data_IF_396085457957
#
_entry.id   IF_396085457957
#
_cell.length_a   1.000
_cell.length_b   1.000
_cell.length_c   1.000
_cell.angle_alpha   90.00
_cell.angle_beta   90.00
_cell.angle_gamma   90.00
#
_symmetry.space_group_name_H-M   'P 1'
#
loop_
_entity.id
_entity.type
_entity.pdbx_description
1 polymer ?
#
# COMPACT_ATOMS: atom_id res chain seq x y z
N UNK A 1 -16.02 -20.47 -1.82
CA UNK A 1 -14.86 -19.55 -2.13
C UNK A 1 -14.48 -20.04 -3.78
N UNK A 2 -14.74 -19.41 -4.74
CA UNK A 2 -14.59 -19.25 -6.33
C UNK A 2 -12.89 -19.19 -6.65
N UNK A 3 -12.65 -20.53 -6.50
CA UNK A 3 -11.11 -20.37 -6.56
C UNK A 3 -10.79 -20.04 -8.34
N UNK A 4 -11.68 -20.24 -9.22
CA UNK A 4 -11.34 -19.71 -10.57
C UNK A 4 -10.75 -18.41 -11.12
N UNK A 5 -12.18 -17.76 -9.95
CA UNK A 5 -11.77 -16.29 -9.68
C UNK A 5 -10.35 -15.70 -9.12
N UNK A 6 -10.27 -15.95 -8.28
CA UNK A 6 -9.24 -16.20 -7.66
C UNK A 6 -7.61 -16.03 -8.07
N UNK A 7 -7.80 -17.27 -8.98
CA UNK A 7 -6.66 -17.88 -10.20
C UNK A 7 -6.54 -16.69 -11.44
N UNK A 8 -7.99 -16.18 -11.78
CA UNK A 8 -7.87 -14.88 -12.80
C UNK A 8 -7.12 -13.41 -12.11
N UNK A 9 -7.40 -13.41 -11.18
CA UNK A 9 -6.78 -11.96 -9.77
C UNK A 9 -5.36 -12.48 -9.72
N UNK A 10 -4.84 -13.65 -9.20
CA UNK A 10 -3.37 -14.05 -9.53
C UNK A 10 -2.75 -13.90 -11.02
N UNK A 11 -3.54 -14.20 -11.73
CA UNK A 11 -2.62 -14.08 -13.19
C UNK A 11 -2.67 -12.37 -13.74
N UNK A 12 -3.88 -11.41 -13.16
CA UNK A 12 -3.38 -10.80 -13.71
C UNK A 12 -2.31 -9.81 -12.44
N UNK A 13 -2.71 -10.30 -11.43
CA UNK A 13 -1.79 -9.27 -10.25
C UNK A 13 -0.17 -10.21 -10.82
N UNK A 14 -0.03 -11.15 -11.24
CA UNK A 14 1.60 -11.39 -11.85
C UNK A 14 1.95 -10.91 -12.95
N UNK A 15 1.33 -10.56 -13.82
CA UNK A 15 1.25 -9.84 -14.92
C UNK A 15 1.70 -8.38 -14.87
N UNK A 16 0.73 -7.64 -14.23
CA UNK A 16 1.33 -6.28 -13.43
C UNK A 16 2.01 -6.35 -12.87
N UNK A 17 2.52 -7.29 -11.99
CA UNK A 17 3.62 -7.20 -11.06
C UNK A 17 5.26 -7.58 -11.83
N UNK A 18 4.60 -7.82 -12.69
CA UNK A 18 6.37 -8.67 -13.28
C UNK A 18 7.06 -7.44 -13.57
N UNK A 19 7.06 -6.12 -13.73
CA UNK A 19 7.64 -4.57 -13.34
C UNK A 19 9.15 -5.01 -12.57
N UNK A 20 8.63 -5.57 -11.65
CA UNK A 20 9.88 -6.00 -10.68
C UNK A 20 11.13 -6.66 -11.06
N UNK A 21 11.32 -7.50 -11.65
CA UNK A 21 11.89 -8.12 -12.91
C UNK A 21 12.74 -6.92 -13.59
N UNK A 22 12.50 -6.17 -13.90
CA UNK A 22 13.64 -4.91 -14.23
C UNK A 22 13.95 -4.08 -12.62
N UNK A 23 13.95 -4.14 -12.28
CA UNK A 23 13.98 -3.39 -10.58
C UNK A 23 12.83 -4.22 -9.30
N UNK A 24 13.71 -5.29 -8.47
CA UNK A 24 12.96 -5.61 -7.85
C UNK A 24 11.98 -5.08 -6.85
N UNK A 25 12.69 -4.06 -6.40
CA UNK A 25 11.69 -2.66 -5.57
C UNK A 25 10.48 -2.37 -5.95
N UNK A 26 10.06 -2.89 -7.20
CA UNK A 26 9.35 -2.99 -8.04
C UNK A 26 8.26 -3.57 -7.91
N UNK A 27 8.69 -5.04 -7.18
CA UNK A 27 7.28 -5.79 -6.82
C UNK A 27 6.66 -5.20 -6.12
N UNK A 28 7.05 -4.40 -4.96
CA UNK A 28 6.56 -3.67 -4.23
C UNK A 28 5.82 -2.43 -3.99
N UNK A 29 6.26 -1.56 -5.29
CA UNK A 29 6.09 -0.64 -5.20
C UNK A 29 5.08 -0.21 -6.59
N UNK A 30 6.29 -0.05 -8.04
CA UNK A 30 5.05 0.14 -8.61
C UNK A 30 4.20 -0.97 -9.50
N UNK A 31 4.85 -2.30 -9.08
CA UNK A 31 4.20 -3.27 -10.06
C UNK A 31 2.84 -3.43 -8.38
N UNK A 32 3.03 -3.27 -7.50
CA UNK A 32 1.88 -3.24 -6.38
C UNK A 32 0.61 -2.24 -6.80
N UNK A 33 1.10 -1.04 -6.95
CA UNK A 33 -0.32 0.15 -7.36
C UNK A 33 -1.02 -0.76 -8.88
N UNK A 34 -0.09 -1.20 -9.85
CA UNK A 34 -0.15 -1.16 -11.14
C UNK A 34 -0.91 -2.83 -11.02
N UNK A 35 -0.99 -3.80 -10.14
CA UNK A 35 -1.96 -4.62 -9.73
C UNK A 35 -3.14 -4.24 -9.31
N UNK A 36 -3.21 -3.45 -8.35
CA UNK A 36 -4.51 -3.66 -7.61
C UNK A 36 -5.63 -2.44 -8.25
N UNK A 37 -5.02 -1.95 -9.51
CA UNK A 37 -5.79 -0.93 -10.26
C UNK A 37 -6.04 -2.27 -11.30
N UNK A 38 -4.92 -2.99 -12.10
CA UNK A 38 -5.66 -3.71 -13.01
C UNK A 38 -6.94 -4.85 -12.46
N UNK A 39 -6.66 -5.57 -10.98
CA UNK A 39 -7.10 -6.27 -10.25
C UNK A 39 -8.74 -5.70 -10.07
N UNK A 40 -9.15 -3.88 -9.55
CA UNK A 40 -9.73 -3.04 -9.93
C UNK A 40 -10.60 -2.83 -11.15
N UNK A 41 -10.21 -3.07 -12.64
CA UNK A 41 -10.54 -2.99 -13.58
C UNK A 41 -11.21 -4.40 -14.11
N UNK A 42 -10.38 -5.40 -13.64
CA UNK A 42 -10.51 -6.88 -13.76
C UNK A 42 -11.80 -7.36 -13.44
N UNK A 43 -12.43 -6.73 -11.98
CA UNK A 43 -13.32 -7.03 -11.16
C UNK A 43 -14.84 -5.64 -11.80
N UNK A 44 -14.36 -5.17 -11.99
CA UNK A 44 -15.39 -3.82 -13.12
C UNK A 44 -15.69 -4.90 -14.40
N UNK A 45 -14.92 -5.13 -15.08
CA UNK A 45 -14.94 -5.49 -16.40
C UNK A 45 -15.53 -7.37 -16.53
N UNK A 46 -15.00 -7.99 -16.07
CA UNK A 46 -15.16 -9.09 -15.51
C UNK A 46 -16.21 -10.00 -15.10
N UNK A 47 -16.91 -9.10 -13.56
CA UNK A 47 -17.96 -9.42 -13.24
C UNK A 47 -18.74 -8.30 -13.09
N UNK A 48 -19.22 -7.43 -14.47
CA UNK A 48 -19.95 -6.75 -14.65
C UNK A 48 -21.43 -7.07 -13.94
N UNK A 49 -21.88 -8.04 -14.36
CA UNK A 49 -22.95 -8.72 -14.34
C UNK A 49 -23.72 -9.12 -12.58
N UNK A 50 -22.35 -8.80 -12.06
CA UNK A 50 -22.94 -8.95 -10.12
C UNK A 50 -22.38 -8.12 -9.95
N UNK A 51 -22.01 -6.98 -10.69
CA UNK A 51 -22.10 -5.50 -9.64
C UNK A 51 -23.03 -4.50 -9.38
N UNK A 52 -23.08 -3.81 -8.23
CA UNK A 52 -23.91 -3.15 -7.82
C UNK A 52 -23.42 -1.61 -7.95
N UNK A 53 -24.13 -0.35 -7.73
CA UNK A 53 -23.31 1.01 -7.50
C UNK A 53 -22.45 0.59 -6.45
N UNK A 54 -22.21 0.10 -5.33
CA UNK A 54 -21.33 0.10 -4.01
C UNK A 54 -19.86 -0.28 -4.85
N UNK A 55 -20.55 -1.22 -5.55
CA UNK A 55 -18.78 -1.99 -6.28
C UNK A 55 -18.30 -1.76 -7.12
N UNK A 56 -19.43 -1.10 -8.08
CA UNK A 56 -18.08 -0.29 -8.91
C UNK A 56 -17.92 1.12 -8.63
N UNK A 57 -18.20 1.64 -7.31
CA UNK A 57 -17.80 2.51 -6.97
C UNK A 57 -16.26 2.31 -5.66
N UNK A 58 -16.40 0.96 -5.53
CA UNK A 58 -15.80 0.71 -4.60
C UNK A 58 -13.95 0.18 -5.72
N UNK A 59 -14.47 -0.86 -6.46
CA UNK A 59 -13.59 -0.69 -8.38
C UNK A 59 -12.89 0.15 -8.63
N UNK A 60 -13.69 1.63 -8.79
CA UNK A 60 -13.21 3.04 -9.03
C UNK A 60 -12.17 2.97 -7.99
N UNK A 61 -12.53 3.30 -6.50
CA UNK A 61 -11.46 3.86 -6.00
C UNK A 61 -10.62 2.80 -5.50
N UNK A 62 -9.90 1.80 -5.95
CA UNK A 62 -9.13 0.82 -6.16
C UNK A 62 -8.26 0.99 -6.94
N UNK A 63 -9.12 1.51 -8.29
CA UNK A 63 -8.11 1.90 -9.52
C UNK A 63 -7.61 3.40 -9.34
N UNK A 64 -8.13 4.11 -8.49
CA UNK A 64 -7.68 5.63 -8.54
C UNK A 64 -6.12 5.13 -8.01
N UNK A 65 -6.77 4.61 -6.79
CA UNK A 65 -5.60 4.49 -5.54
C UNK A 65 -4.14 3.70 -6.01
N UNK A 66 -4.42 2.66 -6.76
CA UNK A 66 -3.47 2.24 -7.80
C UNK A 66 -2.93 2.88 -8.91
N UNK A 67 -3.33 3.58 -9.35
CA UNK A 67 -3.02 4.67 -10.25
C UNK A 67 -2.29 5.71 -9.85
N UNK A 68 -2.93 6.17 -8.85
CA UNK A 68 -1.86 7.30 -7.87
C UNK A 68 -0.89 7.05 -7.54
N UNK A 69 -0.55 5.76 -6.95
CA UNK A 69 0.57 5.14 -6.40
C UNK A 69 1.55 4.68 -7.34
N UNK A 70 1.27 4.02 -8.15
CA UNK A 70 2.17 4.09 -9.41
C UNK A 70 2.61 5.29 -10.21
N UNK A 71 1.51 6.20 -10.24
CA UNK A 71 2.15 7.08 -11.04
C UNK A 71 2.59 8.03 -10.19
N UNK A 72 2.69 8.49 -8.54
CA UNK A 72 3.63 9.10 -7.80
C UNK A 72 5.14 8.44 -7.88
N UNK A 73 4.82 7.29 -7.96
CA UNK A 73 6.48 6.24 -7.86
C UNK A 73 7.31 6.82 -9.25
N UNK A 74 6.30 6.60 -10.47
CA UNK A 74 7.27 6.71 -11.43
C UNK A 74 7.60 8.50 -12.11
N UNK A 75 6.78 9.34 -11.53
CA UNK A 75 7.08 10.03 -11.57
C UNK A 75 8.34 11.09 -10.86
N UNK A 76 8.05 10.75 -9.64
CA UNK A 76 9.62 10.85 -8.99
C UNK A 76 10.78 10.49 -9.17
N UNK A 77 10.89 8.95 -9.55
CA UNK A 77 11.91 8.23 -9.90
C UNK A 77 11.88 9.39 -11.32
N UNK A 78 11.27 9.88 -12.73
CA UNK A 78 12.09 10.51 -13.55
C UNK A 78 12.43 11.58 -13.15
N UNK A 79 11.79 12.51 -12.69
CA UNK A 79 12.11 13.93 -12.42
C UNK A 79 13.21 14.64 -10.64
N UNK A 80 13.15 13.45 -10.08
CA UNK A 80 14.08 13.36 -9.11
C UNK A 80 15.73 12.72 -9.31
N UNK A 81 16.55 13.07 -9.37
CA UNK A 81 18.07 12.91 -9.78
C UNK A 81 18.40 12.01 -8.65
N UNK A 82 18.39 13.03 -7.63
CA UNK A 82 18.95 12.39 -6.04
C UNK A 82 18.13 11.26 -5.78
N UNK A 83 16.82 11.22 -6.32
CA UNK A 83 16.04 9.83 -6.05
C UNK A 83 16.81 9.07 -6.94
N UNK A 84 16.85 9.03 -8.01
CA UNK A 84 17.19 7.83 -9.21
C UNK A 84 18.50 7.20 -8.55
N UNK A 85 19.39 8.36 -7.94
CA UNK A 85 20.84 8.38 -7.28
C UNK A 85 20.84 7.00 -5.72
N UNK A 86 19.52 7.78 -5.61
CA UNK A 86 19.09 6.86 -3.74
C UNK A 86 18.89 5.47 -4.08
N UNK A 87 17.57 5.42 -5.43
CA UNK A 87 17.53 4.11 -5.78
C UNK A 87 18.38 3.58 -6.64
N UNK A 88 19.42 3.80 -7.02
CA UNK A 88 20.59 3.07 -7.72
C UNK A 88 21.35 2.54 -6.64
N UNK A 89 21.52 3.21 -5.51
CA UNK A 89 22.34 3.15 -4.05
C UNK A 89 21.55 2.36 -3.31
N UNK A 90 20.05 2.02 -3.37
CA UNK A 90 19.26 1.23 -2.81
C UNK A 90 18.89 0.15 -3.74
N UNK A 91 19.49 -0.25 -4.83
CA UNK A 91 19.94 -1.24 -5.77
C UNK A 91 20.70 -1.38 -6.37
N UNK A 92 21.61 -1.36 -5.37
CA UNK A 92 23.26 -1.86 -6.07
C UNK A 92 23.45 -3.67 -6.07
N UNK A 93 22.20 -4.30 -5.59
CA UNK A 93 21.92 -5.72 -5.26
C UNK A 93 20.49 -6.18 -6.41
N UNK A 94 20.14 -4.76 -7.42
CA UNK A 94 19.60 -5.52 -8.19
C UNK A 94 20.05 -6.44 -9.22
N UNK A 95 21.01 -6.85 -9.13
CA UNK A 95 22.44 -7.51 -10.09
C UNK A 95 22.42 -8.89 -9.14
N UNK A 96 22.36 -8.82 -7.68
CA UNK A 96 22.70 -9.80 -6.51
C UNK A 96 21.50 -10.85 -6.10
N UNK A 97 20.26 -10.43 -6.30
CA UNK A 97 19.04 -11.24 -6.55
C UNK A 97 19.16 -12.54 -7.13
N UNK A 98 19.60 -13.68 -6.65
CA UNK A 98 18.98 -14.80 -7.62
C UNK A 98 17.94 -14.90 -8.13
N UNK A 99 17.66 -15.37 -9.55
CA UNK A 99 16.56 -15.16 -10.29
C UNK A 99 15.27 -16.18 -9.28
N UNK A 100 15.79 -17.44 -8.33
CA UNK A 100 14.47 -18.10 -7.71
C UNK A 100 14.31 -16.73 -6.80
N UNK A 101 15.02 -16.31 -5.92
CA UNK A 101 14.53 -15.05 -5.08
C UNK A 101 13.33 -14.29 -5.48
N UNK A 102 13.93 -13.72 -7.02
CA UNK A 102 12.76 -12.64 -7.75
C UNK A 102 11.39 -13.24 -7.96
N UNK A 103 11.68 -14.80 -8.31
CA UNK A 103 10.46 -15.40 -8.81
C UNK A 103 9.85 -15.76 -7.88
N UNK A 104 10.13 -16.37 -6.84
CA UNK A 104 9.27 -16.24 -5.01
C UNK A 104 8.67 -14.84 -4.89
N UNK A 105 9.56 -13.81 -4.85
CA UNK A 105 8.93 -12.69 -4.10
C UNK A 105 7.56 -12.30 -5.40
N UNK A 106 7.60 -12.63 -6.61
CA UNK A 106 7.08 -12.33 -7.69
C UNK A 106 5.92 -12.75 -7.20
N UNK A 107 5.62 -14.11 -7.18
CA UNK A 107 4.60 -14.90 -6.65
C UNK A 107 3.97 -14.37 -5.49
N UNK A 108 4.78 -14.09 -4.27
CA UNK A 108 4.51 -13.79 -2.87
C UNK A 108 4.00 -12.39 -2.95
N UNK A 109 4.37 -11.56 -3.67
CA UNK A 109 4.10 -10.13 -3.99
C UNK A 109 2.48 -10.54 -5.06
N UNK A 110 2.30 -10.75 -5.97
CA UNK A 110 1.07 -11.55 -6.10
C UNK A 110 0.35 -12.02 -5.45
N UNK A 111 0.18 -13.00 -4.63
CA UNK A 111 -0.18 -13.49 -3.79
C UNK A 111 -1.31 -12.65 -2.41
N UNK A 112 -0.15 -11.84 -2.18
CA UNK A 112 -0.46 -10.44 -1.29
C UNK A 112 -1.25 -10.05 -1.65
N UNK A 113 -0.99 -9.31 -2.97
CA UNK A 113 -2.62 -8.40 -3.47
C UNK A 113 -3.78 -9.01 -4.09
N UNK A 114 -3.83 -10.12 -4.11
CA UNK A 114 -4.93 -11.05 -4.39
C UNK A 114 -6.05 -10.72 -2.81
N UNK A 115 -5.00 -11.64 -1.74
CA UNK A 115 -5.16 -11.31 -0.55
C UNK A 115 -6.26 -10.24 -0.18
N UNK A 116 -4.99 -8.98 -0.55
CA UNK A 116 -5.44 -7.63 0.06
C UNK A 116 -6.83 -6.82 -0.91
N UNK A 117 -7.02 -7.95 -1.90
CA UNK A 117 -8.48 -7.05 -2.53
C UNK A 117 -9.45 -8.20 -2.64
N UNK A 118 -8.84 -9.07 -1.86
CA UNK A 118 -10.01 -10.05 -1.98
C UNK A 118 -11.50 -9.77 -1.32
N UNK A 119 -11.57 -8.99 -0.22
CA UNK A 119 -12.85 -8.34 0.28
C UNK A 119 -13.97 -7.81 -0.38
N UNK A 120 -13.68 -7.37 -1.78
CA UNK A 120 -14.07 -6.70 -2.59
C UNK A 120 -14.40 -7.84 -3.63
N UNK A 121 -13.65 -8.60 -3.88
CA UNK A 121 -13.92 -9.83 -4.96
C UNK A 121 -15.03 -10.95 -3.93
N UNK A 122 -14.28 -11.32 -3.02
CA UNK A 122 -15.91 -11.94 -2.21
C UNK A 122 -17.33 -11.22 -2.34
N UNK A 123 -17.61 -9.83 -1.60
CA UNK A 123 -18.82 -9.34 -2.26
C UNK A 123 -19.11 -9.32 -3.54
N UNK A 124 -18.74 -8.84 -4.78
CA UNK A 124 -18.86 -9.13 -6.19
C UNK A 124 -19.24 -10.65 -6.24
N UNK A 125 -18.14 -11.80 -6.52
CA UNK A 125 -18.48 -13.03 -6.51
C UNK A 125 -19.89 -13.67 -5.68
N UNK A 126 -20.39 -13.37 -4.12
CA UNK A 126 -21.34 -13.83 -3.71
C UNK A 126 -22.28 -13.04 -3.65
N UNK A 127 -22.23 -12.08 -4.75
CA UNK A 127 -23.56 -11.29 -4.97
C UNK A 127 -23.74 -10.37 -3.89
N UNK A 128 -23.43 -10.09 -3.14
CA UNK A 128 -23.69 -9.59 -1.78
C UNK A 128 -24.15 -8.34 -1.82
N UNK A 129 -25.43 -8.13 -2.19
CA UNK A 129 -26.33 -6.52 -2.58
C UNK A 129 -25.50 -5.17 -1.18
N UNK A 130 -25.70 -3.81 -1.89
CA UNK A 130 -25.10 -2.88 -1.26
C UNK A 130 -25.93 -2.92 0.75
N UNK A 131 -25.18 -2.34 1.37
CA UNK A 131 -25.57 -1.97 2.50
C UNK A 131 -24.53 -0.93 3.13
N UNK A 132 -24.71 -1.04 4.45
CA UNK A 132 -23.77 -0.16 5.73
C UNK A 132 -22.23 0.01 4.99
N UNK A 133 -21.54 -1.25 5.43
CA UNK A 133 -19.93 -1.56 5.25
C UNK A 133 -19.61 -1.28 4.11
N UNK A 134 -20.22 -1.54 2.75
CA UNK A 134 -19.57 -0.98 1.76
C UNK A 134 -19.36 0.25 1.49
N UNK A 135 -20.29 1.21 1.76
CA UNK A 135 -19.98 2.42 1.93
C UNK A 135 -19.59 3.33 2.78
N UNK A 136 -19.23 2.61 4.28
CA UNK A 136 -18.71 2.97 5.38
C UNK A 136 -16.65 2.43 4.66
N UNK A 137 -16.62 1.57 4.13
CA UNK A 137 -15.86 0.85 3.59
C UNK A 137 -14.71 1.79 2.12
N UNK A 138 -15.58 2.39 1.47
CA UNK A 138 -15.52 2.96 0.62
C UNK A 138 -14.84 4.61 1.02
N UNK A 139 -15.94 4.85 2.04
CA UNK A 139 -15.25 6.52 3.12
C UNK A 139 -13.90 6.38 3.28
N UNK A 140 -13.94 5.52 4.25
CA UNK A 140 -12.07 5.15 4.83
C UNK A 140 -11.89 4.81 3.74
N UNK A 141 -11.66 3.99 2.70
CA UNK A 141 -10.82 4.15 1.16
C UNK A 141 -10.14 5.32 0.85
N UNK A 142 -11.27 5.96 0.73
CA UNK A 142 -11.01 7.44 0.24
C UNK A 142 -10.30 8.51 1.02
N UNK A 143 -10.55 8.24 2.52
CA UNK A 143 -9.84 8.94 3.61
C UNK A 143 -8.84 8.69 3.64
N UNK A 144 -8.33 7.19 3.27
CA UNK A 144 -6.78 6.89 3.33
C UNK A 144 -6.32 7.40 2.17
N UNK A 145 -6.67 7.54 0.45
CA UNK A 145 -6.14 8.32 -0.28
C UNK A 145 -5.44 9.74 -0.30
N UNK A 146 -6.81 10.17 0.47
CA UNK A 146 -6.43 11.72 0.79
C UNK A 146 -5.68 11.85 1.81
N UNK A 147 -5.56 11.15 2.85
CA UNK A 147 -4.44 11.28 4.08
C UNK A 147 -2.94 10.69 3.65
N UNK A 148 -3.06 9.60 2.87
CA UNK A 148 -1.54 9.72 2.04
C UNK A 148 -1.26 10.29 1.45
N UNK A 149 -1.73 11.04 0.04
CA UNK A 149 -1.82 12.26 -0.61
C UNK A 149 -0.82 13.34 -0.21
N UNK A 150 -1.85 14.03 0.92
CA UNK A 150 -1.96 15.11 1.79
C UNK A 150 -0.09 14.84 2.22
N UNK A 151 0.29 13.59 3.13
CA UNK A 151 1.34 13.28 3.86
C UNK A 151 2.39 13.40 2.43
N UNK A 152 2.38 12.76 1.63
CA UNK A 152 3.62 12.79 0.29
C UNK A 152 3.42 14.34 -0.20
N UNK A 153 2.49 15.46 -0.51
CA UNK A 153 2.85 16.60 -0.85
C UNK A 153 3.75 17.23 0.28
N UNK A 154 2.88 17.20 1.63
CA UNK A 154 3.74 17.85 2.65
C UNK A 154 4.97 17.54 3.27
N UNK A 155 5.57 16.34 2.45
CA UNK A 155 6.74 16.02 2.68
C UNK A 155 7.95 16.17 1.50
N UNK A 156 6.99 16.39 0.33
CA UNK A 156 8.13 16.80 -0.65
C UNK A 156 8.15 18.31 -0.62
N UNK A 157 6.58 19.18 -0.31
CA UNK A 157 7.04 20.48 -0.08
C UNK A 157 8.33 20.61 0.67
N UNK A 158 8.36 20.12 2.30
CA UNK A 158 8.97 20.20 3.17
C UNK A 158 10.77 19.81 2.53
N UNK A 159 11.21 19.03 1.78
CA UNK A 159 12.56 18.37 1.33
C UNK A 159 12.49 19.66 0.27
N UNK A 160 12.23 19.87 -0.56
CA UNK A 160 12.18 21.03 -1.24
C UNK A 160 13.51 22.30 -0.32
N UNK A 161 12.63 22.66 0.87
CA UNK A 161 13.13 23.72 1.30
C UNK A 161 14.59 23.37 2.07
N UNK A 162 14.38 22.08 2.61
CA UNK A 162 15.18 21.73 4.15
C UNK A 162 15.58 20.26 3.47
N UNK A 163 16.68 19.80 2.83
CA UNK A 163 17.11 18.30 2.01
C UNK A 163 17.57 17.66 3.37
N UNK A 164 18.25 18.00 4.29
CA UNK A 164 19.38 17.68 5.54
C UNK A 164 18.13 17.50 6.45
N UNK A 165 16.97 17.85 6.88
CA UNK A 165 16.46 17.00 7.30
C UNK A 165 14.63 16.28 7.16
N UNK A 166 14.14 15.34 8.44
CA UNK A 166 12.84 14.69 8.22
C UNK A 166 11.66 15.84 7.97
N UNK A 167 10.66 15.93 7.24
CA UNK A 167 9.44 16.10 7.27
C UNK A 167 8.92 16.13 8.93
N UNK A 168 8.52 16.67 9.62
CA UNK A 168 8.06 16.92 10.73
C UNK A 168 6.92 18.34 11.20
N UNK A 169 6.59 18.95 9.98
CA UNK A 169 5.00 19.55 9.83
C UNK A 169 4.23 19.25 9.69
N UNK A 170 2.94 18.81 9.51
CA UNK A 170 1.63 19.30 8.71
C UNK A 170 1.23 17.51 9.81
N UNK A 171 0.77 16.36 8.79
CA UNK A 171 0.59 15.46 9.61
C UNK A 171 1.65 14.71 9.85
N UNK A 172 2.69 14.99 9.81
CA UNK A 172 4.43 14.98 10.39
C UNK A 172 4.43 14.87 12.17
N UNK A 173 3.17 16.10 12.14
CA UNK A 173 3.27 16.49 14.01
C UNK A 173 2.54 15.16 14.55
N UNK A 174 1.66 14.47 13.67
CA UNK A 174 0.84 13.45 14.40
C UNK A 174 2.01 12.05 14.31
N UNK A 175 1.85 11.67 13.42
CA UNK A 175 3.24 10.48 13.48
C UNK A 175 4.33 11.22 12.21
N UNK A 176 5.33 9.89 12.43
CA UNK A 176 6.62 10.04 11.46
C UNK A 176 6.04 9.72 9.99
N UNK A 177 5.50 8.62 10.16
CA UNK A 177 4.73 7.94 8.83
C UNK A 177 3.39 7.94 8.69
N UNK A 178 3.29 8.96 8.45
CA UNK A 178 1.30 9.43 8.20
C UNK A 178 1.23 9.40 6.68
N UNK A 179 1.96 8.79 5.60
CA UNK A 179 1.51 7.97 4.42
C UNK A 179 1.35 6.83 4.58
N UNK A 180 1.97 5.91 5.45
CA UNK A 180 1.99 4.39 5.94
C UNK A 180 0.52 4.03 6.47
N UNK A 181 0.48 4.81 7.56
CA UNK A 181 -0.93 5.36 8.02
C UNK A 181 -2.14 5.46 7.02
N UNK A 182 -1.87 6.76 6.19
CA UNK A 182 -2.87 6.54 4.99
C UNK A 182 -3.06 5.38 3.85
N UNK A 183 -2.33 4.25 3.99
CA UNK A 183 -2.01 3.01 3.16
C UNK A 183 -2.81 2.42 4.34
N UNK A 184 -2.56 2.25 5.03
CA UNK A 184 -3.14 1.27 6.37
C UNK A 184 -4.51 1.65 6.02
N UNK A 185 -4.83 3.11 6.34
CA UNK A 185 -6.38 3.45 6.59
C UNK A 185 -7.15 2.89 5.31
N UNK A 186 -6.82 2.65 3.79
CA UNK A 186 -6.89 2.57 2.69
C UNK A 186 -7.73 0.90 2.85
N UNK A 187 -6.07 0.63 3.17
CA UNK A 187 -6.97 -1.51 2.83
C UNK A 187 -7.59 -2.06 4.70
N UNK A 188 -7.56 -0.71 5.28
CA UNK A 188 -8.94 -0.82 6.69
C UNK A 188 -10.25 -0.47 5.78
N UNK A 189 -10.33 0.51 5.04
CA UNK A 189 -11.96 0.61 3.86
C UNK A 189 -12.00 -0.75 3.30
N UNK A 190 -11.10 -1.01 2.53
CA UNK A 190 -11.00 -2.88 1.61
C UNK A 190 -11.32 -3.64 2.22
N UNK A 191 -10.98 -3.78 3.46
CA UNK A 191 -11.26 -5.03 4.89
C UNK A 191 -12.59 -4.80 5.49
N UNK A 192 -13.19 -3.45 5.33
CA UNK A 192 -14.82 -3.21 5.62
C UNK A 192 -15.85 -3.14 4.59
N UNK A 193 -15.76 -3.28 3.63
CA UNK A 193 -15.97 -3.33 2.39
C UNK A 193 -17.06 -5.16 2.37
N UNK A 194 -15.68 -5.93 2.88
CA UNK A 194 -16.20 -7.37 2.69
C UNK A 194 -17.04 -8.19 4.11
N UNK A 195 -17.04 -7.28 5.10
CA UNK A 195 -17.58 -7.74 6.37
C UNK A 195 -18.89 -8.92 6.24
N UNK A 196 -19.98 -8.18 5.36
CA UNK A 196 -20.75 -8.69 5.55
C UNK A 196 -21.21 -9.58 4.17
N UNK A 197 -19.69 -9.91 3.60
CA UNK A 197 -19.66 -10.89 2.25
C UNK A 197 -19.36 -11.64 2.42
N UNK A 198 -18.54 -12.63 3.36
CA UNK A 198 -18.22 -13.74 3.50
C UNK A 198 -19.05 -14.99 3.42
N UNK A 199 -19.26 -15.69 2.85
CA UNK A 199 -20.18 -16.81 2.94
C UNK A 199 -19.66 -18.22 3.63
N UNK A 200 -18.13 -18.01 3.87
CA UNK A 200 -17.66 -18.99 4.21
C UNK A 200 -16.45 -18.19 5.59
N UNK A 201 -16.28 -19.52 6.78
CA UNK A 201 -14.92 -19.21 7.65
C UNK A 201 -13.30 -18.56 6.83
N UNK A 202 -13.36 -19.84 5.34
CA UNK A 202 -12.43 -19.63 4.57
C UNK A 202 -12.04 -18.37 3.96
N UNK A 203 -13.03 -17.55 3.60
CA UNK A 203 -13.27 -16.30 2.69
C UNK A 203 -12.75 -14.96 3.35
N UNK A 204 -13.43 -15.28 5.09
CA UNK A 204 -12.94 -14.30 6.28
C UNK A 204 -11.49 -14.96 6.59
N UNK A 205 -10.99 -15.50 6.94
CA UNK A 205 -9.74 -16.19 7.16
C UNK A 205 -8.46 -15.26 6.07
N UNK A 206 -9.02 -15.87 4.06
CA UNK A 206 -8.13 -15.46 3.18
C UNK A 206 -8.17 -13.72 3.13
N UNK A 207 -9.27 -13.09 3.45
CA UNK A 207 -8.99 -11.58 3.79
C UNK A 207 -8.68 -10.75 4.91
N UNK A 208 -8.61 -11.77 6.10
CA UNK A 208 -7.65 -10.88 6.97
C UNK A 208 -6.42 -11.20 7.11
N UNK A 209 -5.83 -12.70 6.31
CA UNK A 209 -4.69 -12.94 6.10
C UNK A 209 -4.19 -11.41 5.41
N UNK A 210 -4.85 -11.44 4.35
CA UNK A 210 -4.87 -9.93 3.75
C UNK A 210 -4.01 -9.11 4.26
N UNK A 211 -5.13 -8.40 4.99
CA UNK A 211 -5.26 -6.97 6.20
C UNK A 211 -4.17 -7.22 6.71
N UNK A 212 -4.07 -8.69 7.56
CA UNK A 212 -2.61 -8.50 8.69
C UNK A 212 -1.32 -8.23 7.79
N UNK A 213 -1.15 -8.75 7.04
CA UNK A 213 -0.27 -8.85 6.17
C UNK A 213 -0.02 -7.28 5.58
N UNK A 214 -0.53 -6.73 5.48
CA UNK A 214 -0.28 -5.24 4.93
C UNK A 214 0.10 -4.28 6.38
N UNK A 215 -0.76 -4.59 7.28
CA UNK A 215 -0.23 -3.85 8.65
C UNK A 215 1.07 -4.22 8.77
N UNK A 216 1.48 -5.42 8.95
CA UNK A 216 2.92 -6.07 9.17
C UNK A 216 3.61 -5.48 7.98
N UNK A 217 3.55 -5.35 6.64
CA UNK A 217 4.25 -4.79 5.60
C UNK A 217 4.91 -3.29 5.90
N UNK A 218 3.66 -2.68 6.46
CA UNK A 218 3.51 -1.24 7.36
C UNK A 218 4.60 -1.06 8.27
N UNK A 219 4.31 -1.91 9.43
CA UNK A 219 4.88 -1.80 10.42
C UNK A 219 6.46 -1.60 10.03
N UNK A 220 6.81 -3.04 9.23
CA UNK A 220 8.08 -3.31 8.92
C UNK A 220 8.97 -2.18 7.67
N UNK A 221 8.28 -1.66 7.03
CA UNK A 221 8.73 -0.57 6.31
C UNK A 221 8.79 0.75 7.14
N UNK A 222 8.07 1.34 8.46
CA UNK A 222 8.07 2.20 9.12
C UNK A 222 9.92 2.06 10.03
N UNK A 223 9.87 0.52 10.14
CA UNK A 223 11.11 0.09 11.17
C UNK A 223 12.09 0.49 10.25
N UNK A 224 12.26 -0.07 8.43
CA UNK A 224 13.33 0.41 7.70
C UNK A 224 13.71 1.76 7.71
N UNK A 225 12.38 2.51 7.41
CA UNK A 225 12.85 4.29 7.39
C UNK A 225 13.65 4.82 8.63
N UNK A 226 12.58 4.11 9.84
CA UNK A 226 13.70 4.68 11.24
C UNK A 226 14.90 4.32 10.93
N UNK A 227 15.54 3.25 10.70
CA UNK A 227 17.16 2.95 10.59
C UNK A 227 17.60 3.87 9.87
N UNK A 228 17.14 3.89 8.36
CA UNK A 228 17.67 5.03 7.36
C UNK A 228 17.63 6.48 8.01
N UNK A 229 17.29 6.72 8.65
CA UNK A 229 16.29 7.93 9.36
C UNK A 229 17.54 8.39 10.38
N UNK A 230 17.84 7.51 11.52
CA UNK A 230 18.60 7.35 12.66
C UNK A 230 19.99 7.46 11.61
N UNK A 231 20.60 6.89 10.51
CA UNK A 231 21.34 6.50 10.13
C UNK A 231 21.98 8.13 9.46
N UNK A 232 21.12 8.69 9.33
CA UNK A 232 21.27 10.05 7.96
C UNK A 232 21.17 10.74 8.92
N UNK A 233 20.19 10.97 10.21
CA UNK A 233 19.54 12.45 10.81
C UNK A 233 20.43 12.11 12.10
N UNK A 234 20.59 10.69 12.93
CA UNK A 234 20.48 10.97 14.48
C UNK A 234 21.88 11.50 15.20
N UNK A 235 22.69 11.96 14.32
CA UNK A 235 23.37 13.16 15.18
C UNK A 235 22.71 15.12 15.13
N UNK A 236 21.76 14.67 14.80
CA UNK A 236 20.97 15.81 15.22
C UNK A 236 20.02 15.96 15.88
N UNK A 237 20.17 16.89 17.32
CA UNK A 237 19.00 17.36 18.33
C UNK A 237 18.03 17.00 17.66
N UNK A 238 17.62 17.86 16.75
CA UNK A 238 16.11 18.58 16.52
C UNK A 238 15.86 17.24 15.72
N UNK A 239 16.46 16.20 14.94
CA UNK A 239 15.77 14.97 14.55
C UNK A 239 15.27 13.59 15.71
N UNK A 240 16.32 13.75 17.03
CA UNK A 240 16.40 13.13 17.87
C UNK A 240 15.14 13.74 18.62
N UNK A 241 15.13 14.90 18.77
CA UNK A 241 14.10 15.10 19.84
C UNK A 241 12.02 15.14 18.88
N UNK A 242 12.76 15.38 17.62
CA UNK A 242 11.01 14.96 17.09
C UNK A 242 10.86 13.59 17.08
N UNK A 243 11.53 12.37 17.18
CA UNK A 243 11.40 10.99 16.94
C UNK A 243 11.01 10.45 18.09
N UNK A 244 11.60 11.65 19.45
CA UNK A 244 11.48 10.92 20.74
C UNK A 244 9.70 11.42 20.95
N UNK A 245 9.41 12.34 20.51
CA UNK A 245 7.94 13.11 20.86
C UNK A 245 7.13 12.35 20.00
N UNK A 246 7.15 11.81 18.60
CA UNK A 246 5.90 11.94 17.71
C UNK A 246 6.03 10.05 17.59
N UNK A 247 4.90 9.42 17.16
CA UNK A 247 4.86 8.17 17.39
C UNK A 247 5.19 8.05 16.02
N UNK A 248 5.35 6.57 15.76
CA UNK A 248 5.81 6.08 14.22
C UNK A 248 5.25 5.83 13.36
N UNK A 249 3.46 5.60 13.48
CA UNK A 249 3.32 5.03 12.83
C UNK A 249 1.61 5.08 13.49
N UNK A 250 1.22 5.08 14.82
CA UNK A 250 -0.18 5.06 15.28
C UNK A 250 -0.61 6.33 16.40
N UNK A 251 -1.20 7.13 15.96
CA UNK A 251 -1.19 8.31 16.67
C UNK A 251 -1.50 8.05 17.76
N UNK A 252 -2.40 6.77 18.68
CA UNK A 252 -2.99 7.10 20.04
C UNK A 252 -2.27 5.95 20.48
N UNK A 253 -1.10 5.47 20.19
CA UNK A 253 -0.01 4.49 20.70
C UNK A 253 1.17 5.10 20.91
N UNK A 254 1.88 5.32 22.33
CA UNK A 254 3.14 5.36 22.22
C UNK A 254 4.17 4.94 21.90
N UNK A 255 4.28 4.38 20.47
CA UNK A 255 5.36 3.52 20.61
C UNK A 255 5.94 4.69 19.13
N UNK A 256 7.32 5.00 19.86
CA UNK A 256 8.38 5.76 19.44
C UNK A 256 9.26 5.29 18.40
N UNK A 257 9.28 3.70 19.19
CA UNK A 257 10.73 3.81 18.34
C UNK A 257 10.35 2.42 18.04
N UNK A 258 10.77 1.63 16.29
CA UNK A 258 10.93 0.54 16.00
C UNK A 258 11.75 -0.33 15.88
N UNK A 259 13.38 0.41 15.39
CA UNK A 259 14.87 0.48 15.37
C UNK A 259 15.21 0.35 16.91
N UNK A 260 16.37 -0.40 17.10
CA UNK A 260 17.07 -0.25 18.12
C UNK A 260 18.55 0.11 17.53
#
# INVERSE_FOLDING_TARGET
MNIQGLLILFSISLAFCSVGFYKFVYFMSVGYGLSVAAIGATLLIYYNDKSTTATILACLIMMIYGIRLAGFLVYRELKNGAYKKVLSDATPHSKSMPLPAKIGMWIGMALLYVLQTSPLFFRIDNMTGDNLFIYAGCAISVFGILFESLADIQKSAQKKVRMDMVATKGLYKIVRCPNYLGEIIFWTGVFVEGITAYDSVFEFIFAAIGYILILYVMVDSAKRLESKQNKNYGDKEEYREYADHTPILFPFIPLYHLAK
#
